data_IF_823902625783
#
_entry.id   IF_823902625783
#
_cell.length_a   1.000
_cell.length_b   1.000
_cell.length_c   1.000
_cell.angle_alpha   90.00
_cell.angle_beta   90.00
_cell.angle_gamma   90.00
#
_symmetry.space_group_name_H-M   'P 1'
#
loop_
_entity.id
_entity.type
_entity.pdbx_description
1 polymer ?
#
# COMPACT_ATOMS: atom_id res chain seq x y z
N UNK A 1 11.38 13.76 0.80
CA UNK A 1 10.39 15.30 0.16
C UNK A 1 11.28 16.72 0.19
N UNK A 2 12.17 16.22 1.30
CA UNK A 2 12.56 17.05 1.72
C UNK A 2 14.19 17.86 1.03
N UNK A 3 14.67 16.91 0.41
CA UNK A 3 15.96 17.10 -0.56
C UNK A 3 15.47 17.68 -1.92
N UNK A 4 13.96 17.74 -2.34
CA UNK A 4 14.09 18.77 -3.41
C UNK A 4 13.72 17.68 -4.82
N UNK A 5 13.88 16.13 -4.38
CA UNK A 5 13.73 15.20 -5.22
C UNK A 5 12.15 15.29 -5.87
N UNK A 6 11.69 14.94 -6.89
CA UNK A 6 10.64 14.79 -7.35
C UNK A 6 10.26 13.37 -7.00
N UNK A 7 9.92 13.09 -5.88
CA UNK A 7 9.26 11.71 -5.26
C UNK A 7 7.90 11.98 -5.01
N UNK A 8 6.77 10.79 -4.92
CA UNK A 8 5.63 10.47 -5.08
C UNK A 8 5.65 9.22 -4.18
N UNK A 9 5.25 9.66 -2.80
CA UNK A 9 5.09 8.46 -1.55
C UNK A 9 3.43 8.17 -1.98
N UNK A 10 3.07 7.03 -1.80
CA UNK A 10 1.97 6.23 -1.82
C UNK A 10 1.97 4.94 -0.78
N UNK A 11 0.71 5.19 0.20
CA UNK A 11 0.35 4.37 0.90
C UNK A 11 -0.46 3.19 0.33
N UNK A 12 0.14 2.19 1.05
CA UNK A 12 -0.33 1.13 0.70
C UNK A 12 -1.40 0.43 2.04
N UNK A 13 -2.63 -0.02 1.25
CA UNK A 13 -3.63 -0.07 2.58
C UNK A 13 -4.45 -1.24 2.00
N UNK A 14 -4.85 -1.97 2.95
CA UNK A 14 -5.97 -3.21 2.92
C UNK A 14 -7.50 -2.75 2.25
N UNK A 15 -7.72 -3.37 1.48
CA UNK A 15 -9.26 -3.04 0.74
C UNK A 15 -10.64 -3.01 1.58
N UNK A 16 -10.67 -4.10 2.72
CA UNK A 16 -11.23 -4.11 3.85
C UNK A 16 -11.01 -3.48 4.42
N UNK A 17 -10.15 -3.11 5.18
CA UNK A 17 -10.08 -1.87 5.63
C UNK A 17 -8.98 -0.45 5.18
N UNK A 18 -9.67 0.54 4.28
CA UNK A 18 -8.90 1.33 3.56
C UNK A 18 -8.92 2.50 4.55
N UNK A 19 -8.61 2.50 5.90
CA UNK A 19 -8.69 3.80 6.50
C UNK A 19 -7.97 5.40 6.14
N UNK A 20 -7.01 5.09 5.48
CA UNK A 20 -6.13 6.24 4.80
C UNK A 20 -6.91 6.58 4.09
N UNK A 21 -6.96 5.98 2.80
CA UNK A 21 -8.15 6.51 1.73
C UNK A 21 -9.03 7.44 1.56
N UNK A 22 -10.04 6.47 3.18
CA UNK A 22 -11.36 7.51 3.91
C UNK A 22 -11.44 8.83 4.14
N UNK A 23 -9.53 8.75 5.12
CA UNK A 23 -9.67 9.72 5.98
C UNK A 23 -9.08 11.26 5.03
N UNK A 24 -8.26 10.83 3.47
CA UNK A 24 -7.89 11.58 2.48
C UNK A 24 -8.79 12.16 1.85
N UNK A 25 -9.97 11.33 1.40
CA UNK A 25 -11.44 11.78 1.00
C UNK A 25 -12.21 12.28 1.77
N UNK A 26 -12.05 12.75 3.55
CA UNK A 26 -12.94 13.40 4.23
C UNK A 26 -14.38 12.46 4.16
N UNK A 27 -14.11 11.48 4.17
CA UNK A 27 -15.18 9.91 3.95
C UNK A 27 -15.24 9.72 5.57
N UNK A 28 -16.05 8.51 5.74
CA UNK A 28 -16.28 8.05 7.21
C UNK A 28 -15.37 7.08 7.36
N UNK A 29 -14.56 6.87 7.86
CA UNK A 29 -13.33 5.58 8.95
C UNK A 29 -14.41 4.27 9.24
N UNK A 30 -14.17 3.49 7.99
CA UNK A 30 -14.58 1.89 8.49
C UNK A 30 -13.92 1.10 8.44
N UNK A 31 -12.96 0.47 9.39
CA UNK A 31 -12.14 -0.52 9.47
C UNK A 31 -12.73 -1.78 9.36
N UNK A 32 -11.95 -2.63 8.55
CA UNK A 32 -12.49 -4.00 8.62
C UNK A 32 -11.42 -5.05 8.79
N UNK A 33 -11.90 -6.20 8.96
CA UNK A 33 -10.68 -7.36 9.04
C UNK A 33 -10.44 -7.70 7.73
N UNK A 34 -9.18 -7.89 8.17
CA UNK A 34 -7.75 -8.02 6.86
C UNK A 34 -6.89 -9.29 7.35
N UNK A 35 -5.68 -9.86 6.71
CA UNK A 35 -5.27 -10.62 6.44
C UNK A 35 -3.64 -10.38 6.56
N UNK A 36 -3.60 -9.33 5.56
CA UNK A 36 -2.12 -8.29 5.57
C UNK A 36 -1.69 -7.86 6.60
N UNK A 37 -0.93 -8.91 7.49
CA UNK A 37 -0.10 -8.73 8.96
C UNK A 37 0.72 -7.51 8.29
N UNK A 38 0.33 -6.51 9.96
CA UNK A 38 1.50 -5.48 9.66
C UNK A 38 1.25 -4.18 9.49
N UNK A 39 0.67 -3.84 8.51
CA UNK A 39 -0.41 -2.95 7.93
C UNK A 39 -1.83 -2.74 8.06
N UNK A 40 -2.70 -2.09 7.92
CA UNK A 40 -4.42 -1.70 7.65
C UNK A 40 -4.50 -1.42 9.60
N UNK A 41 -3.87 -1.14 10.60
CA UNK A 41 -4.18 -0.88 11.71
C UNK A 41 -5.49 -0.66 12.42
N UNK A 42 -6.50 -0.19 11.50
CA UNK A 42 -8.01 0.11 11.61
C UNK A 42 -8.03 1.54 12.03
N UNK A 43 -7.06 2.61 11.97
CA UNK A 43 -6.84 4.07 12.52
C UNK A 43 -5.70 4.38 11.97
N UNK A 44 -5.92 5.77 12.40
CA UNK A 44 -4.61 6.63 12.16
C UNK A 44 -4.11 7.01 12.71
N UNK A 45 -2.85 6.47 13.19
CA UNK A 45 -1.73 6.51 13.89
C UNK A 45 -0.84 7.84 14.34
N UNK A 46 -1.24 8.42 15.24
CA UNK A 46 -0.35 9.72 15.57
C UNK A 46 0.93 10.13 14.93
N UNK A 47 1.68 8.73 14.48
CA UNK A 47 2.70 8.55 14.12
C UNK A 47 3.15 9.03 12.52
N UNK A 48 1.80 8.96 11.79
CA UNK A 48 1.51 8.84 10.41
C UNK A 48 1.26 10.18 9.70
N UNK A 49 2.19 11.22 9.00
CA UNK A 49 1.70 12.18 8.85
C UNK A 49 0.69 12.18 7.35
N UNK A 50 0.04 12.55 7.35
CA UNK A 50 -0.93 12.76 6.07
C UNK A 50 -0.55 13.31 5.08
N UNK A 51 -0.21 14.27 5.39
CA UNK A 51 0.67 15.54 4.13
C UNK A 51 1.61 15.44 3.70
N UNK A 52 2.42 13.84 3.95
CA UNK A 52 3.41 13.90 3.32
C UNK A 52 2.86 12.58 1.86
N UNK A 53 1.37 12.23 1.98
CA UNK A 53 1.37 11.52 1.25
C UNK A 53 0.69 11.62 0.05
N UNK A 54 0.73 11.29 -1.32
CA UNK A 54 0.58 11.63 -2.60
C UNK A 54 -0.49 11.16 -3.11
N UNK A 55 -0.72 9.65 -2.38
CA UNK A 55 -1.70 8.51 -3.13
C UNK A 55 -1.83 7.66 -2.38
N UNK A 56 -2.83 6.87 -2.35
CA UNK A 56 -3.46 5.41 -1.91
C UNK A 56 -3.18 3.95 -3.09
N UNK A 57 -2.97 3.12 -2.87
CA UNK A 57 -2.92 1.77 -2.92
C UNK A 57 -4.20 0.90 -2.62
N UNK A 58 -4.64 0.14 -2.68
CA UNK A 58 -5.36 -0.45 -2.04
C UNK A 58 -5.48 -2.13 -2.83
N UNK A 59 -4.72 -3.21 -1.58
CA UNK A 59 -4.50 -4.63 -2.37
C UNK A 59 -5.60 -5.63 -1.30
N UNK A 60 -6.06 -6.74 -2.05
CA UNK A 60 -6.71 -7.78 -1.71
C UNK A 60 -5.56 -8.14 -0.78
N UNK A 61 -6.39 -9.33 -0.06
CA UNK A 61 -5.57 -10.27 0.87
C UNK A 61 -4.87 -11.63 0.12
N UNK A 62 -5.84 -11.99 -1.31
CA UNK A 62 -5.13 -12.68 -2.22
C UNK A 62 -4.39 -12.20 -2.96
N UNK A 63 -3.65 -10.72 -3.63
CA UNK A 63 -3.11 -10.40 -4.69
C UNK A 63 -1.55 -10.30 -3.65
N UNK A 64 -1.73 -9.66 -2.38
CA UNK A 64 -0.97 -9.70 -1.35
C UNK A 64 -0.33 -11.11 -1.06
N UNK A 65 -0.97 -12.29 -0.82
CA UNK A 65 -0.09 -13.28 -0.71
C UNK A 65 -0.02 -13.97 -2.34
N UNK A 66 -0.65 -14.04 -3.02
CA UNK A 66 -0.36 -14.20 -4.35
C UNK A 66 1.04 -13.90 -4.90
N UNK A 67 1.55 -12.44 -4.28
CA UNK A 67 2.50 -11.85 -4.69
C UNK A 67 3.74 -11.86 -3.79
N UNK A 68 3.65 -12.44 -2.60
CA UNK A 68 4.59 -12.86 -1.58
C UNK A 68 5.28 -13.98 -1.64
N UNK A 69 4.49 -15.04 -2.61
CA UNK A 69 4.71 -16.42 -3.00
C UNK A 69 5.31 -16.27 -4.44
N UNK A 70 4.88 -14.43 -5.24
CA UNK A 70 5.60 -15.31 -6.55
C UNK A 70 7.31 -14.44 -6.33
N UNK A 71 7.29 -13.76 -5.24
CA UNK A 71 8.50 -13.01 -5.10
C UNK A 71 9.59 -13.94 -4.56
N UNK A 72 8.86 -15.21 -3.77
CA UNK A 72 9.98 -16.18 -3.23
C UNK A 72 10.47 -17.55 -4.23
N UNK A 73 9.19 -17.72 -5.50
CA UNK A 73 9.56 -18.31 -6.43
C UNK A 73 10.57 -18.12 -7.59
N UNK A 74 10.07 -16.76 -8.04
CA UNK A 74 10.70 -15.94 -9.33
C UNK A 74 11.87 -15.12 -8.91
N UNK A 75 12.09 -14.39 -7.83
CA UNK A 75 13.40 -13.97 -7.08
C UNK A 75 13.87 -14.12 -6.11
N UNK A 76 13.49 -15.10 -5.57
CA UNK A 76 14.51 -15.93 -4.40
C UNK A 76 14.56 -15.10 -2.85
N UNK A 77 13.16 -14.28 -2.93
CA UNK A 77 13.11 -13.45 -1.95
C UNK A 77 11.88 -13.58 -0.94
N UNK A 78 13.03 -14.10 0.28
CA UNK A 78 11.48 -14.38 1.19
C UNK A 78 11.00 -13.54 2.30
N UNK A 79 9.49 -13.16 2.00
CA UNK A 79 9.16 -11.73 2.56
C UNK A 79 7.77 -12.30 2.81
N UNK A 80 7.45 -11.37 3.55
CA UNK A 80 5.70 -11.44 4.31
C UNK A 80 4.89 -10.78 3.49
N UNK A 81 3.34 -11.40 4.02
CA UNK A 81 2.31 -10.49 3.20
C UNK A 81 2.29 -9.36 2.64
N UNK A 82 2.34 -7.98 4.08
CA UNK A 82 3.14 -6.57 3.53
C UNK A 82 3.42 -6.52 2.40
N UNK A 83 4.61 -6.74 2.25
CA UNK A 83 5.99 -7.00 1.33
C UNK A 83 4.83 -7.37 -0.17
N UNK A 84 4.22 -8.57 0.20
CA UNK A 84 3.77 -8.79 -1.28
C UNK A 84 2.77 -7.02 -1.70
N UNK A 85 1.92 -6.99 -0.82
CA UNK A 85 0.81 -5.63 -1.20
C UNK A 85 1.82 -4.11 -1.58
N UNK A 86 3.02 -4.24 -0.79
CA UNK A 86 3.65 -3.15 -1.08
C UNK A 86 4.03 -3.31 -3.00
N UNK A 87 5.08 -4.46 -3.08
CA UNK A 87 5.11 -5.10 -4.58
C UNK A 87 4.00 -5.05 -5.61
N UNK A 88 2.74 -5.19 -5.04
CA UNK A 88 1.33 -5.26 -5.79
C UNK A 88 1.07 -3.81 -6.41
N UNK A 89 1.22 -2.76 -5.53
CA UNK A 89 1.15 -1.70 -5.85
C UNK A 89 1.73 -0.76 -6.75
N UNK A 90 3.03 -1.02 -6.27
CA UNK A 90 4.13 -0.66 -6.88
C UNK A 90 3.93 -1.48 -8.42
N UNK A 91 3.87 -2.46 -8.67
CA UNK A 91 3.80 -2.71 -9.73
C UNK A 91 2.72 -2.05 -10.78
N UNK A 92 1.63 -1.98 -10.24
CA UNK A 92 -0.02 -1.70 -11.23
C UNK A 92 1.21 0.11 -11.28
N UNK A 93 1.37 0.87 -10.00
CA UNK A 93 1.94 2.26 -10.56
C UNK A 93 2.97 2.29 -11.57
N UNK A 94 4.13 1.43 -11.64
CA UNK A 94 5.15 1.05 -12.93
C UNK A 94 4.42 0.73 -14.00
N UNK A 95 3.53 0.61 -13.91
CA UNK A 95 2.48 0.07 -15.07
C UNK A 95 1.91 1.22 -15.97
N UNK A 96 1.44 2.29 -15.44
CA UNK A 96 0.74 3.16 -15.73
C UNK A 96 1.37 4.22 -16.84
N UNK A 97 0.79 4.49 -17.79
CA UNK A 97 1.60 5.59 -19.03
C UNK A 97 2.77 6.17 -18.51
N UNK A 98 1.68 7.38 -17.32
CA UNK A 98 2.84 8.24 -16.87
C UNK A 98 4.39 8.16 -16.18
N UNK A 99 4.13 6.72 -15.97
CA UNK A 99 5.73 6.23 -14.81
C UNK A 99 6.04 5.04 -16.09
N UNK A 100 5.91 5.10 -17.28
CA UNK A 100 6.35 4.46 -18.42
C UNK A 100 8.09 4.73 -18.24
N UNK A 101 9.16 5.26 -17.89
CA UNK A 101 9.97 6.13 -18.20
C UNK A 101 10.83 6.18 -16.77
#
# INVERSE_FOLDING_TARGET
>A
KEKGLDVKAIAVEPIDSPVITQTLAGEEVKPGPHKIQGIGAGFIPGNLDLELIDGTELVSNEDAIAMAHQLMKHEGILVGISSGAAVVAAKRLAEKPENAD
#
